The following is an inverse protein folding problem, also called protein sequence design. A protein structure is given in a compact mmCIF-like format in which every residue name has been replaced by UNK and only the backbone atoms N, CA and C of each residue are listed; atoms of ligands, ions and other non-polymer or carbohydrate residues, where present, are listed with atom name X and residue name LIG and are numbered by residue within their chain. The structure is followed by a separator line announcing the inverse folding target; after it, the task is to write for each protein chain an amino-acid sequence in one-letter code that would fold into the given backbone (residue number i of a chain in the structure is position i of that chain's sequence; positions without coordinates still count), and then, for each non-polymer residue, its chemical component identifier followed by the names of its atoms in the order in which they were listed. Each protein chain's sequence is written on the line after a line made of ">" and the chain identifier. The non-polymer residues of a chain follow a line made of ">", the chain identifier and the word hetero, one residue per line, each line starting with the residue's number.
data_IF_291771290422
#
_entry.id   IF_291771290422
#
_cell.length_a   1.000
_cell.length_b   1.000
_cell.length_c   1.000
_cell.angle_alpha   90.00
_cell.angle_beta   90.00
_cell.angle_gamma   90.00
#
_symmetry.space_group_name_H-M   'P 1'
#
loop_
_entity.id
_entity.type
_entity.pdbx_description
1 polymer ?
#
# COMPACT_ATOMS: atom_id res chain seq x y z
N UNK A 1 -6.08 -14.47 1.44
CA UNK A 1 -5.08 -14.47 0.26
C UNK A 1 -4.81 -15.74 -0.36
N UNK A 2 -4.05 -15.16 -2.00
CA UNK A 2 -3.92 -16.04 -3.24
C UNK A 2 -2.66 -16.57 -2.75
N UNK A 3 -2.80 -17.77 -3.11
CA UNK A 3 -1.14 -18.71 -3.08
C UNK A 3 -0.16 -17.64 -3.02
N UNK A 4 0.15 -17.22 -4.22
CA UNK A 4 1.06 -16.91 -4.42
C UNK A 4 1.84 -15.90 -3.79
N UNK A 5 0.97 -14.92 -3.21
CA UNK A 5 1.35 -13.71 -2.25
C UNK A 5 1.48 -14.57 -0.57
N UNK A 6 0.57 -15.31 -0.52
CA UNK A 6 0.57 -15.88 0.72
C UNK A 6 2.12 -16.60 0.97
N UNK A 7 2.55 -17.16 -0.03
CA UNK A 7 3.71 -17.91 0.36
C UNK A 7 5.22 -17.13 0.39
N UNK A 8 5.04 -15.96 0.01
CA UNK A 8 5.82 -14.86 0.05
C UNK A 8 5.93 -14.01 1.71
N UNK A 9 4.69 -14.62 2.16
CA UNK A 9 4.45 -13.95 3.70
C UNK A 9 4.43 -14.85 4.18
N UNK A 10 4.91 -15.62 4.65
CA UNK A 10 4.53 -16.83 5.73
C UNK A 10 5.29 -16.84 7.00
N UNK A 11 5.67 -15.40 7.02
CA UNK A 11 6.45 -15.23 8.69
C UNK A 11 5.72 -14.03 8.78
N UNK A 12 4.44 -13.67 8.29
CA UNK A 12 3.23 -12.59 9.26
C UNK A 12 2.25 -12.98 8.73
N UNK A 13 1.60 -13.15 9.69
CA UNK A 13 0.17 -13.38 10.43
C UNK A 13 -1.02 -12.27 9.91
N UNK A 14 -1.96 -12.74 8.95
CA UNK A 14 -2.93 -11.95 8.27
C UNK A 14 -3.73 -11.49 9.19
N UNK A 15 -3.98 -10.48 9.05
CA UNK A 15 -5.52 -9.84 10.22
C UNK A 15 -6.32 -9.81 9.47
N UNK A 16 -7.39 -10.38 9.99
CA UNK A 16 -8.67 -10.58 9.22
C UNK A 16 -9.89 -9.36 10.23
N UNK A 17 -10.18 -8.73 9.12
CA UNK A 17 -11.52 -7.58 9.15
C UNK A 17 -12.68 -8.08 8.71
N UNK A 18 -13.38 -7.47 8.96
CA UNK A 18 -15.29 -6.91 8.28
C UNK A 18 -15.39 -5.71 7.87
N UNK A 19 -14.84 -4.68 8.46
CA UNK A 19 -14.55 -3.33 7.92
C UNK A 19 -13.67 -2.80 6.44
N UNK A 20 -14.55 -2.35 5.60
CA UNK A 20 -13.78 -1.55 4.45
C UNK A 20 -12.45 -0.37 4.55
N UNK A 21 -12.90 0.06 5.56
CA UNK A 21 -11.40 0.78 6.04
C UNK A 21 -10.33 -0.05 7.31
N UNK A 22 -9.91 -0.77 6.87
CA UNK A 22 -8.80 -1.26 8.00
C UNK A 22 -8.38 -0.78 9.31
N UNK A 23 -8.59 0.87 9.48
CA UNK A 23 -7.92 1.08 10.38
C UNK A 23 -9.19 1.17 11.54
N UNK A 24 -10.39 0.82 11.30
CA UNK A 24 -11.53 0.58 12.22
C UNK A 24 -10.99 -0.90 12.66
N UNK A 25 -10.35 -1.41 12.44
CA UNK A 25 -9.64 -2.65 13.23
C UNK A 25 -8.71 -2.51 14.17
N UNK A 26 -8.86 -2.72 15.01
CA UNK A 26 -8.32 -2.60 16.31
C UNK A 26 -6.87 -2.98 16.50
N UNK A 27 -6.96 -4.61 16.14
CA UNK A 27 -5.44 -5.50 15.83
C UNK A 27 -4.84 -4.90 14.46
N UNK A 28 -5.37 -3.96 13.78
CA UNK A 28 -4.52 -3.28 12.20
C UNK A 28 -4.24 -1.99 12.84
N UNK A 29 -5.08 -1.35 13.87
CA UNK A 29 -3.99 -0.13 14.65
C UNK A 29 -2.83 -0.24 15.09
N UNK A 30 -3.24 -1.41 16.29
CA UNK A 30 -1.95 -1.96 17.28
C UNK A 30 -0.69 -2.36 16.30
N UNK A 31 -0.99 -3.00 14.97
CA UNK A 31 0.32 -3.85 14.33
C UNK A 31 0.73 -2.71 13.48
N UNK A 32 0.35 -1.32 13.21
CA UNK A 32 0.21 -0.28 12.42
C UNK A 32 1.20 0.57 13.73
N UNK A 33 0.69 0.76 14.99
CA UNK A 33 1.58 1.29 15.76
C UNK A 33 2.80 1.02 16.32
N UNK A 34 3.04 -0.98 16.55
CA UNK A 34 3.94 -1.55 16.74
C UNK A 34 4.86 -1.60 15.31
N UNK A 35 4.30 -1.18 14.57
CA UNK A 35 6.09 -1.00 13.71
C UNK A 35 6.76 -0.03 13.68
N UNK A 36 6.13 1.23 14.44
CA UNK A 36 7.23 2.09 14.23
C UNK A 36 7.17 3.36 13.28
N UNK A 37 6.37 2.88 12.09
CA UNK A 37 6.57 3.70 10.37
C UNK A 37 5.40 4.43 10.55
N UNK A 38 5.82 5.40 9.61
CA UNK A 38 5.45 6.78 9.20
C UNK A 38 4.70 6.96 8.18
N UNK A 39 5.68 6.51 7.05
CA UNK A 39 5.07 6.30 5.77
C UNK A 39 4.16 4.54 5.83
N UNK A 40 3.53 4.61 5.20
CA UNK A 40 2.70 3.76 3.95
C UNK A 40 2.59 3.60 2.53
N UNK A 41 3.29 1.80 1.94
CA UNK A 41 2.63 1.95 0.81
C UNK A 41 1.52 1.26 0.58
N UNK A 42 0.52 1.76 0.09
CA UNK A 42 -0.48 0.72 0.43
C UNK A 42 -1.31 0.33 -1.19
N UNK A 43 -1.30 -0.92 -1.37
CA UNK A 43 -1.68 -2.18 -2.55
C UNK A 43 -3.15 -2.95 -2.03
N UNK A 44 -3.25 -3.32 -3.24
CA UNK A 44 -4.60 -4.24 -3.25
C UNK A 44 -5.63 -3.96 -3.73
N UNK A 45 -6.82 -4.83 -3.67
CA UNK A 45 -7.90 -4.94 -4.14
C UNK A 45 -9.34 -4.54 -2.94
N UNK A 46 -10.64 -3.77 -3.32
CA UNK A 46 -10.81 -2.74 -4.60
C UNK A 46 -10.10 -1.27 -4.32
N UNK A 47 -9.56 -0.61 -5.20
CA UNK A 47 -9.00 0.46 -5.21
C UNK A 47 -10.56 2.05 -4.49
N UNK A 48 -11.34 1.35 -4.95
CA UNK A 48 -12.46 2.23 -4.80
C UNK A 48 -13.18 2.21 -3.91
N UNK A 49 -13.11 0.95 -2.75
CA UNK A 49 -13.77 0.35 -1.60
C UNK A 49 -12.09 0.54 -0.29
N UNK A 50 -11.94 -0.58 -0.15
CA UNK A 50 -10.97 -1.52 0.61
C UNK A 50 -9.36 0.02 0.46
N UNK A 51 -9.35 -0.41 -0.29
CA UNK A 51 -7.64 0.99 -0.43
C UNK A 51 -8.46 2.41 -0.12
N UNK A 52 -8.87 3.14 -0.61
CA UNK A 52 -9.35 3.88 -0.74
C UNK A 52 -9.70 4.24 1.14
N UNK A 53 -10.63 3.82 1.53
CA UNK A 53 -11.07 3.70 2.76
C UNK A 53 -10.20 3.59 3.73
N UNK A 54 -9.01 2.96 3.86
CA UNK A 54 -7.94 2.10 4.59
C UNK A 54 -6.94 3.13 4.51
N UNK A 55 -6.65 3.90 3.17
CA UNK A 55 -5.62 5.34 3.01
C UNK A 55 -6.25 6.12 3.96
N UNK A 56 -7.87 6.74 3.72
CA UNK A 56 -8.39 7.46 4.30
C UNK A 56 -7.98 7.70 5.94
N UNK A 57 -8.11 6.18 6.34
CA UNK A 57 -8.20 6.17 7.68
C UNK A 57 -6.46 6.50 8.41
N UNK A 58 -5.53 5.90 7.03
CA UNK A 58 -4.21 6.29 7.67
C UNK A 58 -3.82 7.31 7.55
N UNK A 59 -4.15 8.27 6.75
CA UNK A 59 -4.10 9.74 6.25
C UNK A 59 -5.06 10.57 7.54
N UNK A 60 -5.88 10.16 7.84
CA UNK A 60 -6.89 11.18 9.40
C UNK A 60 -5.86 10.76 10.42
N UNK A 61 -4.87 9.91 10.47
CA UNK A 61 -3.74 9.46 11.95
C UNK A 61 -2.64 9.98 11.61
N UNK A 62 -2.30 10.97 10.70
CA UNK A 62 -1.18 11.52 10.11
C UNK A 62 -0.11 10.86 10.01
N UNK A 63 -0.56 9.37 8.74
CA UNK A 63 0.39 8.68 8.74
C UNK A 63 0.51 9.43 6.93
N UNK A 64 1.91 8.87 6.45
CA UNK A 64 2.14 9.62 4.74
C UNK A 64 2.44 8.33 3.94
N UNK A 65 1.07 8.51 3.24
CA UNK A 65 0.38 7.54 2.41
C UNK A 65 1.26 7.82 0.63
N UNK A 66 0.92 6.37 0.34
CA UNK A 66 2.10 6.35 -1.09
C UNK A 66 0.70 5.62 -2.07
N UNK A 67 0.01 5.35 -2.30
CA UNK A 67 -0.05 5.02 -3.77
C UNK A 67 0.02 3.74 -4.79
N UNK A 68 0.26 2.76 -4.36
CA UNK A 68 1.15 1.87 -5.60
C UNK A 68 0.33 1.55 -6.77
N UNK A 69 0.29 2.58 -7.54
CA UNK A 69 -1.20 3.09 -8.78
C UNK A 69 -1.04 1.76 -9.28
N UNK A 70 0.02 0.91 -9.80
CA UNK A 70 -0.16 -0.10 -10.51
C UNK A 70 -0.42 -1.69 -9.97
N UNK A 71 -0.39 -1.17 -8.57
CA UNK A 71 -0.97 -2.35 -8.00
C UNK A 71 -1.87 -2.40 -7.27
N UNK A 72 -2.87 -1.61 -7.29
CA UNK A 72 -4.80 -1.72 -7.66
C UNK A 72 -5.35 -1.81 -8.39
N UNK A 73 -6.53 -2.49 -7.79
CA UNK A 73 -7.32 -3.20 -9.32
C UNK A 73 -8.51 -2.97 -9.03
N UNK A 74 -9.92 -2.40 -9.39
CA UNK A 74 -11.13 -2.59 -9.09
C UNK A 74 -11.95 -2.85 -10.31
N UNK A 75 -13.02 -3.64 -10.45
CA UNK A 75 -13.71 -4.08 -11.82
C UNK A 75 -13.83 -3.11 -12.75
N UNK A 76 -14.12 -1.63 -12.04
CA UNK A 76 -14.20 -0.80 -13.38
C UNK A 76 -13.04 0.31 -13.43
N UNK A 77 -12.79 0.65 -14.61
CA UNK A 77 -10.96 1.77 -14.47
C UNK A 77 -11.85 2.85 -14.18
N UNK A 78 -12.93 3.14 -14.34
CA UNK A 78 -13.43 4.32 -14.10
C UNK A 78 -13.47 4.55 -12.24
N UNK A 79 -13.86 3.54 -11.94
CA UNK A 79 -13.44 3.48 -10.15
C UNK A 79 -12.62 3.34 -9.57
N UNK A 80 -11.32 3.26 -10.43
CA UNK A 80 -10.13 2.92 -9.91
C UNK A 80 -9.16 4.71 -10.02
N UNK A 81 -9.80 5.09 -11.68
CA UNK A 81 -9.65 6.67 -11.67
C UNK A 81 -9.73 7.34 -10.70
N UNK A 82 -11.69 7.27 -10.52
CA UNK A 82 -11.73 8.11 -9.27
C UNK A 82 -11.42 7.85 -8.02
N UNK A 83 -10.88 7.08 -7.49
CA UNK A 83 -10.58 6.96 -6.30
C UNK A 83 -8.84 7.12 -6.28
N UNK A 84 -8.00 6.82 -7.01
CA UNK A 84 -6.58 7.49 -7.35
C UNK A 84 -6.76 8.93 -7.27
N UNK A 85 -7.84 9.42 -8.20
CA UNK A 85 -8.12 11.20 -7.91
C UNK A 85 -8.59 11.67 -6.77
N UNK A 86 -9.45 10.90 -5.92
CA UNK A 86 -9.93 11.55 -4.44
C UNK A 86 -9.05 11.46 -3.75
N UNK A 87 -8.08 10.50 -3.48
CA UNK A 87 -6.77 10.30 -2.64
C UNK A 87 -5.80 11.20 -2.98
N UNK A 88 -5.65 11.56 -4.36
CA UNK A 88 -4.69 12.83 -4.31
C UNK A 88 -4.81 14.34 -3.60
N UNK A 89 -6.41 14.49 -3.91
CA UNK A 89 -6.71 15.67 -3.48
C UNK A 89 -7.10 15.56 -1.60
N UNK A 90 -6.97 14.74 -1.50
CA UNK A 90 -6.98 14.65 0.03
C UNK A 90 -5.59 14.05 0.88
N UNK A 91 -4.45 14.26 0.00
CA UNK A 91 -2.87 14.13 0.47
C UNK A 91 -2.20 12.98 0.83
N UNK A 92 -2.58 12.11 0.20
CA UNK A 92 -1.98 10.95 -0.38
C UNK A 92 -1.02 11.09 -2.09
N UNK A 93 0.14 10.16 -1.85
CA UNK A 93 1.07 10.27 -2.89
C UNK A 93 0.26 8.92 -3.83
N UNK A 94 0.93 9.33 -4.83
CA UNK A 94 0.52 8.25 -5.90
C UNK A 94 2.21 8.01 -6.41
N UNK A 95 2.47 6.47 -6.42
CA UNK A 95 3.57 5.77 -6.96
C UNK A 95 3.60 4.59 -7.84
N UNK A 96 4.40 4.36 -8.50
CA UNK A 96 4.46 2.95 -9.05
C UNK A 96 5.52 1.85 -8.42
N UNK A 97 5.62 0.99 -8.99
CA UNK A 97 6.67 -0.29 -8.04
C UNK A 97 7.99 0.24 -8.70
N UNK A 98 8.08 0.91 -9.85
CA UNK A 98 9.21 1.62 -10.08
C UNK A 98 9.84 2.12 -9.67
N UNK A 99 9.03 3.57 -9.12
CA UNK A 99 9.58 4.64 -8.24
C UNK A 99 9.48 4.79 -7.11
N UNK A 100 8.54 3.60 -6.02
CA UNK A 100 9.00 3.93 -4.51
C UNK A 100 10.24 2.45 -4.17
N UNK A 101 10.69 1.37 -5.27
CA UNK A 101 11.60 0.72 -4.90
C UNK A 101 13.03 1.68 -5.29
N UNK A 102 13.53 2.69 -6.26
CA UNK A 102 14.10 3.41 -6.14
C UNK A 102 13.99 4.49 -5.60
N UNK A 103 13.11 5.04 -5.28
CA UNK A 103 13.51 5.82 -3.73
C UNK A 103 13.47 5.24 -2.68
N UNK A 104 12.97 4.42 -2.53
CA UNK A 104 13.89 3.05 -1.05
C UNK A 104 15.40 2.68 -1.23
N UNK A 105 15.83 2.39 -2.60
CA UNK A 105 16.86 2.09 -2.48
C UNK A 105 18.12 3.50 -2.88
N UNK A 106 17.45 4.70 -3.20
CA UNK A 106 18.37 5.69 -3.34
C UNK A 106 19.85 5.90 -4.27
N UNK A 107 20.30 4.91 -4.54
CA UNK A 107 21.81 4.95 -4.59
C UNK A 107 22.21 3.48 -5.26
N UNK A 108 22.42 3.48 -6.93
CA UNK A 108 22.73 2.46 -7.55
C UNK A 108 23.61 1.56 -7.20
N UNK A 109 24.81 2.28 -5.97
CA UNK A 109 25.59 1.30 -5.68
C UNK A 109 25.55 0.88 -4.28
N UNK A 110 24.12 1.06 -4.08
CA UNK A 110 23.25 0.03 -2.83
C UNK A 110 23.71 -0.96 -2.85
N UNK A 111 24.20 -2.06 -2.08
CA UNK A 111 24.18 -3.51 -1.80
C UNK A 111 23.31 -4.30 -2.35
N UNK A 112 22.02 -3.63 -1.88
CA UNK A 112 20.46 -4.20 -2.33
C UNK A 112 20.34 -3.86 -3.33
N UNK A 113 21.03 -2.92 -4.88
CA UNK A 113 20.78 -2.25 -5.63
C UNK A 113 20.53 -3.49 -7.16
N UNK A 114 21.34 -4.37 -7.42
CA UNK A 114 21.61 -5.46 -8.33
C UNK A 114 20.29 -6.79 -7.53
N UNK A 115 19.81 -6.25 -6.57
CA UNK A 115 18.34 -7.58 -6.29
C UNK A 115 17.18 -6.50 -6.63
N UNK A 116 17.33 -5.47 -6.40
CA UNK A 116 15.98 -4.86 -6.75
C UNK A 116 16.10 -4.98 -8.30
N UNK A 117 17.09 -4.23 -8.88
CA UNK A 117 17.00 -4.06 -10.59
C UNK A 117 16.34 -5.69 -11.35
N UNK A 118 16.31 -6.67 -10.57
CA UNK A 118 16.03 -8.20 -10.79
C UNK A 118 14.56 -7.98 -11.18
N UNK A 119 13.90 -6.75 -10.06
CA UNK A 119 12.08 -6.60 -9.93
C UNK A 119 11.67 -5.81 -10.98
N UNK A 120 12.22 -5.27 -11.69
CA UNK A 120 12.23 -4.53 -12.57
C UNK A 120 12.34 -4.44 -14.03
N UNK A 121 11.64 -5.44 -15.04
CA UNK A 121 12.17 -5.88 -16.35
C UNK A 121 11.37 -4.75 -16.73
#
# INVERSE_FOLDING_TARGET
>A
TIPEIENLLQHLQPIEKYSFNAFENENFQEAIKDSGRSQWLVCGIETHICVYQTALGLLSHNFEVEIVSDCVSSRSKDHIALALNKLQTKGAGLTNIEMCLYELVKNSKSENFKEILKLIK
#
